data_IF_248334095288
#
_entry.id   IF_248334095288
#
_cell.length_a   1.000
_cell.length_b   1.000
_cell.length_c   1.000
_cell.angle_alpha   90.00
_cell.angle_beta   90.00
_cell.angle_gamma   90.00
#
_symmetry.space_group_name_H-M   'P 1'
#
loop_
_entity.id
_entity.type
_entity.pdbx_description
1 polymer ?
#
# COMPACT_ATOMS: atom_id res chain seq x y z
N UNK A 1 -6.57 -5.51 -6.66
CA UNK A 1 -7.33 -6.80 -6.08
C UNK A 1 -6.08 -6.84 -4.52
N UNK A 2 -6.19 -7.48 -3.87
CA UNK A 2 -5.25 -7.98 -2.48
C UNK A 2 -4.97 -9.24 -2.83
N UNK A 3 -3.43 -9.38 -2.86
CA UNK A 3 -3.32 -10.83 -2.77
C UNK A 3 -2.33 -11.10 -1.78
N UNK A 4 -3.07 -12.00 -1.28
CA UNK A 4 -1.95 -13.27 -0.21
C UNK A 4 -1.69 -14.36 -0.85
N UNK A 5 -0.16 -14.41 -0.61
CA UNK A 5 0.90 -15.43 -0.58
C UNK A 5 1.11 -15.82 0.48
N UNK A 6 0.50 -17.41 0.57
CA UNK A 6 0.79 -18.33 2.02
C UNK A 6 1.63 -19.02 1.30
N UNK A 7 2.90 -19.77 2.45
CA UNK A 7 3.15 -20.64 2.22
C UNK A 7 3.72 -21.69 3.30
N UNK A 8 3.16 -22.89 3.23
CA UNK A 8 3.07 -23.96 4.33
C UNK A 8 4.97 -24.16 3.92
N UNK A 9 5.58 -23.95 5.05
CA UNK A 9 7.59 -24.69 4.95
C UNK A 9 7.43 -25.84 5.41
N UNK A 10 6.88 -26.61 6.14
CA UNK A 10 6.80 -28.09 5.88
C UNK A 10 6.39 -28.53 4.67
N UNK A 11 5.68 -28.30 4.12
CA UNK A 11 4.28 -29.47 3.02
C UNK A 11 5.15 -28.79 1.71
N UNK A 12 5.66 -27.69 2.03
CA UNK A 12 6.25 -27.15 0.54
C UNK A 12 5.21 -26.76 -0.47
N UNK A 13 3.90 -26.11 0.06
CA UNK A 13 2.91 -26.34 -0.74
C UNK A 13 2.89 -24.76 -0.31
N UNK A 14 2.21 -24.39 -1.30
CA UNK A 14 2.11 -22.27 -1.53
C UNK A 14 0.46 -22.46 -2.12
N UNK A 15 -0.26 -21.48 -1.59
CA UNK A 15 -1.55 -20.68 -1.70
C UNK A 15 -1.24 -18.91 -1.98
N UNK A 16 -2.34 -19.03 -3.08
CA UNK A 16 -2.16 -17.65 -3.42
C UNK A 16 -4.13 -17.27 -3.23
N UNK A 17 -4.41 -16.41 -2.38
CA UNK A 17 -5.66 -15.74 -2.46
C UNK A 17 -5.28 -14.65 -2.55
N UNK A 18 -6.83 -14.58 -3.89
CA UNK A 18 -7.11 -13.09 -4.31
C UNK A 18 -8.78 -12.34 -4.04
N UNK A 19 -8.25 -11.56 -3.24
CA UNK A 19 -9.39 -10.48 -2.84
C UNK A 19 -10.11 -9.44 -3.87
N UNK A 20 -11.07 -9.65 -4.47
CA UNK A 20 -11.06 -8.49 -5.74
C UNK A 20 -11.82 -7.58 -4.82
N UNK A 21 -11.85 -6.53 -5.22
CA UNK A 21 -12.63 -5.05 -4.28
C UNK A 21 -12.29 -3.82 -5.17
N UNK A 22 -13.49 -3.17 -5.15
CA UNK A 22 -13.99 -1.97 -5.94
C UNK A 22 -12.87 -0.78 -5.61
N UNK A 23 -12.56 0.40 -6.33
CA UNK A 23 -12.17 1.00 -6.44
C UNK A 23 -12.12 2.03 -5.38
N UNK A 24 -13.37 3.00 -5.56
CA UNK A 24 -14.12 3.79 -5.38
C UNK A 24 -14.47 3.38 -3.31
N UNK A 25 -14.75 2.11 -2.87
CA UNK A 25 -14.62 1.49 -2.07
C UNK A 25 -13.88 0.36 -1.43
N UNK A 26 -12.80 0.46 -1.65
CA UNK A 26 -11.73 -0.77 -1.70
C UNK A 26 -11.79 -1.15 0.14
N UNK A 27 -12.13 -2.43 0.60
CA UNK A 27 -12.27 -2.49 2.36
C UNK A 27 -12.43 -4.01 2.01
N UNK A 28 -11.24 -4.45 2.78
CA UNK A 28 -10.92 -5.83 3.02
C UNK A 28 -10.97 -6.34 4.67
N UNK A 29 -11.18 -6.97 5.33
CA UNK A 29 -11.06 -7.47 6.42
C UNK A 29 -9.67 -7.85 6.96
N UNK A 30 -8.77 -7.56 7.91
CA UNK A 30 -7.66 -7.87 8.28
C UNK A 30 -7.29 -9.17 8.48
N UNK A 31 -6.05 -9.92 8.24
CA UNK A 31 -5.72 -10.62 8.80
C UNK A 31 -4.73 -10.81 9.94
N UNK A 32 -4.21 -9.61 10.45
CA UNK A 32 -3.66 -9.39 11.45
C UNK A 32 -4.04 -10.39 12.59
N UNK A 33 -5.02 -10.56 12.86
CA UNK A 33 -5.18 -11.72 14.32
C UNK A 33 -5.26 -12.93 14.22
N UNK A 34 -4.85 -13.25 12.74
CA UNK A 34 -4.33 -14.66 12.36
C UNK A 34 -2.45 -14.62 12.24
N UNK A 35 -2.08 -13.78 11.85
CA UNK A 35 -0.79 -13.45 11.24
C UNK A 35 -0.41 -12.27 11.32
N UNK A 36 0.14 -11.87 13.03
CA UNK A 36 0.71 -10.80 13.16
C UNK A 36 1.57 -10.20 12.32
N UNK A 37 2.57 -10.85 11.44
CA UNK A 37 3.57 -10.32 10.54
C UNK A 37 3.02 -9.33 9.01
N UNK A 38 1.36 -9.88 8.85
CA UNK A 38 0.95 -8.95 7.89
C UNK A 38 0.94 -7.49 8.71
N UNK A 39 1.50 -6.80 9.72
CA UNK A 39 1.02 -5.64 9.72
C UNK A 39 1.92 -4.20 8.73
N UNK A 40 3.03 -4.57 8.89
CA UNK A 40 3.47 -4.11 7.92
C UNK A 40 2.93 -4.00 6.12
N UNK A 41 2.48 -5.27 5.77
CA UNK A 41 2.30 -5.39 4.45
C UNK A 41 0.77 -4.69 4.48
N UNK A 42 -0.39 -4.75 5.03
CA UNK A 42 -1.69 -4.31 4.97
C UNK A 42 -1.45 -2.64 5.15
N UNK A 43 -0.41 -2.07 6.03
CA UNK A 43 -0.24 -1.10 6.23
C UNK A 43 0.23 -0.63 4.89
N UNK A 44 1.49 -1.08 4.46
CA UNK A 44 2.01 -0.53 2.99
C UNK A 44 0.98 -0.36 1.85
N UNK A 45 0.12 -1.04 1.58
CA UNK A 45 -1.26 -1.36 1.08
C UNK A 45 -2.08 0.05 1.30
N UNK A 46 -2.44 0.33 2.16
CA UNK A 46 -3.19 1.11 2.66
C UNK A 46 -2.63 2.41 2.22
N UNK A 47 -0.94 2.67 2.36
CA UNK A 47 -0.24 3.62 2.27
C UNK A 47 -0.36 4.17 0.40
N UNK A 48 0.19 3.43 0.23
CA UNK A 48 0.37 3.38 -1.21
C UNK A 48 -0.57 2.80 -2.31
N UNK A 49 -1.64 2.14 -2.06
CA UNK A 49 -2.72 1.87 -2.73
C UNK A 49 -3.92 2.59 -2.34
N UNK A 50 -4.28 3.22 -1.45
CA UNK A 50 -5.50 3.40 -0.48
C UNK A 50 -6.30 2.49 -0.10
N UNK A 51 -5.72 1.09 -0.23
CA UNK A 51 -6.40 0.02 0.77
C UNK A 51 -6.81 -0.01 1.93
N UNK A 52 -8.58 -0.48 3.07
CA UNK A 52 -8.44 0.35 4.16
C UNK A 52 -9.01 -1.17 4.74
N UNK A 53 -8.23 -1.41 5.68
CA UNK A 53 -8.49 -3.07 6.36
C UNK A 53 -8.84 -2.76 7.96
N UNK A 54 -10.35 -3.71 7.67
CA UNK A 54 -10.83 -3.39 8.76
C UNK A 54 -10.86 -4.44 9.62
N UNK A 55 -10.36 -4.04 11.28
CA UNK A 55 -9.92 -4.89 12.24
C UNK A 55 -8.74 -4.87 12.76
N UNK A 56 -7.82 -4.27 11.55
CA UNK A 56 -6.08 -4.15 12.24
C UNK A 56 -6.17 -2.95 13.04
N UNK A 57 -5.24 -3.29 14.22
CA UNK A 57 -4.90 -2.01 15.32
C UNK A 57 -4.52 -0.78 15.14
N UNK A 58 -3.61 -0.59 14.40
CA UNK A 58 -2.90 0.48 13.70
C UNK A 58 -2.95 0.76 12.57
N UNK A 59 -3.84 1.37 12.19
CA UNK A 59 -3.87 1.74 10.29
C UNK A 59 -3.36 2.76 10.01
N UNK A 60 -2.14 3.32 9.71
CA UNK A 60 -1.61 4.67 9.66
C UNK A 60 -0.53 4.51 8.60
N UNK A 61 -0.10 5.66 7.94
CA UNK A 61 1.08 5.88 6.82
C UNK A 61 2.27 5.31 7.36
N UNK A 62 3.24 4.63 6.58
CA UNK A 62 4.29 4.36 6.93
C UNK A 62 5.57 4.32 5.85
N UNK A 63 5.85 4.39 4.69
CA UNK A 63 6.51 4.71 3.55
C UNK A 63 6.03 6.42 3.32
N UNK A 64 4.54 6.71 2.88
CA UNK A 64 4.58 8.39 2.60
C UNK A 64 4.79 9.26 4.02
N UNK A 65 5.07 10.26 3.92
CA UNK A 65 4.79 11.52 4.72
C UNK A 65 3.35 11.61 5.56
N UNK A 66 3.24 11.76 6.29
CA UNK A 66 1.81 11.99 6.72
C UNK A 66 1.10 13.02 6.49
N UNK A 67 1.36 13.95 5.91
CA UNK A 67 1.11 15.06 5.12
C UNK A 67 0.82 14.93 3.54
N UNK A 68 1.02 13.19 2.74
CA UNK A 68 1.42 13.79 1.94
C UNK A 68 -0.56 13.26 1.38
N UNK A 69 -0.65 13.42 0.50
CA UNK A 69 -1.98 13.51 -0.66
C UNK A 69 -2.18 12.34 -1.52
N UNK A 70 -3.38 11.98 -1.78
CA UNK A 70 -3.42 10.62 -2.50
C UNK A 70 -2.62 9.00 -2.16
N UNK A 71 -1.92 8.62 -3.48
CA UNK A 71 -1.81 7.24 -2.70
C UNK A 71 -0.78 6.50 -4.58
N UNK A 72 0.30 6.86 -4.40
CA UNK A 72 1.64 6.79 -5.34
C UNK A 72 1.50 6.04 -6.31
N UNK A 73 0.81 4.56 -6.05
CA UNK A 73 1.10 3.49 -7.01
C UNK A 73 -0.48 3.42 -7.71
N UNK A 74 -1.36 4.56 -7.53
CA UNK A 74 -2.43 3.78 -7.90
C UNK A 74 -1.96 4.49 -9.75
N UNK A 75 -2.62 3.93 -10.50
CA UNK A 75 -2.31 4.03 -11.91
C UNK A 75 -2.80 5.25 -12.53
N UNK A 76 -3.81 6.10 -11.87
CA UNK A 76 -4.06 7.43 -12.33
C UNK A 76 -3.68 8.80 -11.27
N UNK A 77 -2.37 8.12 -10.35
CA UNK A 77 -2.07 9.28 -9.22
C UNK A 77 -0.81 10.20 -10.41
N UNK A 78 -1.44 10.99 -9.86
CA UNK A 78 -0.44 12.32 -10.59
C UNK A 78 0.68 12.38 -9.16
N UNK A 79 1.81 12.40 -10.05
CA UNK A 79 2.81 13.06 -8.79
C UNK A 79 2.71 14.71 -8.65
N UNK A 80 3.00 14.93 -7.22
CA UNK A 80 2.85 16.68 -7.27
C UNK A 80 4.19 17.01 -7.85
N UNK A 81 4.26 18.24 -8.66
CA UNK A 81 5.28 18.86 -9.22
C UNK A 81 6.19 19.14 -8.10
N UNK A 82 5.97 19.66 -7.25
CA UNK A 82 6.76 20.88 -5.65
C UNK A 82 6.15 19.62 -4.27
N UNK A 83 7.22 19.44 -3.52
CA UNK A 83 6.93 18.69 -2.08
C UNK A 83 7.46 19.53 -1.16
N UNK A 84 6.77 20.20 -0.14
CA UNK A 84 7.69 21.43 1.00
C UNK A 84 8.19 22.29 0.07
N UNK A 85 8.12 22.63 -0.81
CA UNK A 85 8.93 23.62 -2.13
C UNK A 85 9.83 23.30 -2.60
N UNK A 86 9.83 21.87 -2.61
CA UNK A 86 11.75 21.18 -3.33
C UNK A 86 10.94 20.81 -4.60
N UNK A 87 10.95 20.63 -5.96
CA UNK A 87 10.78 19.65 -6.66
C UNK A 87 11.27 18.30 -6.55
N UNK A 88 9.92 17.85 -6.73
CA UNK A 88 9.65 16.44 -6.85
C UNK A 88 10.34 15.29 -7.78
N UNK A 89 11.19 15.97 -9.01
CA UNK A 89 11.83 15.38 -10.02
C UNK A 89 11.55 15.48 -11.47
N UNK A 90 10.55 16.25 -11.73
CA UNK A 90 9.85 16.34 -13.19
C UNK A 90 11.34 17.52 -14.24
N UNK A 91 12.30 17.84 -13.27
CA UNK A 91 13.06 19.02 -14.64
C UNK A 91 14.45 18.88 -13.33
N UNK A 92 15.31 18.31 -13.15
CA UNK A 92 16.83 17.87 -13.28
C UNK A 92 17.13 18.48 -14.82
N UNK A 93 17.08 19.33 -15.02
CA UNK A 93 18.07 19.76 -16.25
C UNK A 93 19.49 19.64 -15.99
N UNK A 94 20.15 19.38 -16.10
CA UNK A 94 21.41 19.02 -16.13
C UNK A 94 21.97 19.73 -17.27
N UNK A 95 22.18 21.40 -17.11
CA UNK A 95 22.59 21.94 -17.98
C UNK A 95 24.59 21.24 -18.33
N UNK A 96 24.85 21.20 -19.08
CA UNK A 96 25.95 21.15 -19.37
C UNK A 96 26.04 22.71 -20.46
#
# INVERSE_FOLDING_TARGET
CVAYHLTNVEHKHWACIKVFVDRDNAVVDSIYDLLPGVDWHEREAFDLLGIRFRGHPNMRRILCAEDWEGFPLRKDYKFPETYHGLPTGKEIRWNS
#
